data_IF_952588480373
#
_entry.id   IF_952588480373
#
_cell.length_a   1.000
_cell.length_b   1.000
_cell.length_c   1.000
_cell.angle_alpha   90.00
_cell.angle_beta   90.00
_cell.angle_gamma   90.00
#
_symmetry.space_group_name_H-M   'P 1'
#
loop_
_entity.id
_entity.type
_entity.pdbx_description
1 polymer ?
#
# COMPACT_ATOMS: atom_id res chain seq x y z
N UNK A 1 68.61 14.69 -3.04
CA UNK A 1 67.95 13.64 -3.32
C UNK A 1 67.39 12.68 -2.49
N UNK A 2 66.63 12.51 -2.15
CA UNK A 2 65.74 11.24 -1.51
C UNK A 2 65.78 10.75 -0.32
N UNK A 3 64.42 10.65 0.12
CA UNK A 3 63.98 10.53 1.47
C UNK A 3 64.54 10.69 3.00
N UNK A 4 62.77 11.05 4.01
CA UNK A 4 61.82 10.44 3.89
C UNK A 4 60.76 11.11 4.92
N UNK A 5 59.80 11.66 4.67
CA UNK A 5 59.14 12.11 5.55
C UNK A 5 58.53 11.13 6.28
N UNK A 6 58.52 10.82 7.99
CA UNK A 6 57.96 10.49 8.39
C UNK A 6 56.67 11.15 9.16
N UNK A 7 55.26 10.84 8.22
CA UNK A 7 54.60 11.29 8.27
C UNK A 7 53.48 10.09 8.12
N UNK A 8 52.90 9.15 9.31
CA UNK A 8 52.38 8.32 9.88
C UNK A 8 51.11 8.38 9.08
N UNK A 9 50.92 7.42 7.82
CA UNK A 9 49.55 7.59 7.54
C UNK A 9 48.35 6.98 8.30
N UNK A 10 47.48 8.12 9.01
CA UNK A 10 46.26 7.38 9.66
C UNK A 10 45.04 6.74 8.86
N UNK A 11 45.49 5.19 8.40
CA UNK A 11 44.35 4.86 7.75
C UNK A 11 43.18 4.62 8.62
N UNK A 12 42.39 5.49 7.90
CA UNK A 12 40.71 5.51 8.24
C UNK A 12 40.43 4.77 7.60
N UNK A 13 40.34 3.44 8.21
CA UNK A 13 39.32 2.16 7.90
C UNK A 13 37.96 2.53 7.70
N UNK A 14 37.32 2.91 7.06
CA UNK A 14 35.95 2.52 6.95
C UNK A 14 35.62 1.37 7.05
N UNK A 15 34.82 1.24 8.12
CA UNK A 15 34.15 0.05 8.07
C UNK A 15 33.26 -0.21 6.97
N UNK A 16 32.98 -0.97 6.21
CA UNK A 16 31.96 -0.95 5.26
C UNK A 16 31.36 -2.51 5.87
N UNK A 17 30.29 -1.71 6.85
CA UNK A 17 29.23 -2.53 7.14
C UNK A 17 28.27 -2.92 6.07
N UNK A 18 28.24 -4.33 5.97
CA UNK A 18 27.88 -4.94 4.71
C UNK A 18 26.10 -4.31 5.49
N UNK A 19 25.38 -3.69 4.41
CA UNK A 19 23.89 -3.74 4.81
C UNK A 19 23.33 -5.13 5.18
N UNK A 20 23.06 -5.87 6.37
CA UNK A 20 22.66 -6.71 6.37
C UNK A 20 20.85 -6.93 5.74
N UNK A 21 21.03 -7.66 5.17
CA UNK A 21 19.25 -7.64 4.15
C UNK A 21 18.62 -8.74 5.23
N UNK A 22 17.56 -8.17 5.76
CA UNK A 22 16.48 -8.81 6.08
C UNK A 22 15.94 -10.18 5.10
N UNK A 23 15.48 -11.14 5.70
CA UNK A 23 14.92 -12.35 4.94
C UNK A 23 13.83 -12.58 5.75
N UNK A 24 12.88 -12.22 5.27
CA UNK A 24 11.57 -12.75 6.23
C UNK A 24 10.03 -12.63 5.67
N UNK A 25 9.45 -13.47 5.69
CA UNK A 25 8.19 -13.95 6.20
C UNK A 25 7.39 -13.26 7.21
N UNK A 26 6.46 -12.82 6.46
CA UNK A 26 5.25 -12.52 7.84
C UNK A 26 3.81 -13.23 8.28
N UNK A 27 3.47 -13.60 9.59
CA UNK A 27 2.29 -14.06 9.75
C UNK A 27 1.12 -13.39 10.15
N UNK A 28 -0.25 -13.65 10.02
CA UNK A 28 -1.30 -12.52 10.70
C UNK A 28 -1.05 -12.35 12.07
N UNK A 29 -0.76 -13.18 12.68
CA UNK A 29 -0.41 -12.62 14.24
C UNK A 29 1.05 -11.62 14.08
N UNK A 30 1.83 -11.69 13.37
CA UNK A 30 2.87 -10.31 13.45
C UNK A 30 2.20 -9.12 12.51
N UNK A 31 1.34 -9.26 11.87
CA UNK A 31 0.74 -8.08 11.31
C UNK A 31 0.02 -7.58 12.14
N UNK A 32 -0.94 -8.16 12.63
CA UNK A 32 -1.68 -7.49 13.79
C UNK A 32 -1.05 -7.28 15.10
N UNK A 33 -0.01 -7.60 15.64
CA UNK A 33 0.64 -7.22 16.44
C UNK A 33 1.37 -5.48 16.36
N UNK A 34 1.80 -5.81 14.34
CA UNK A 34 2.73 -4.67 14.29
C UNK A 34 1.68 -3.68 13.64
N UNK A 35 0.51 -3.80 13.06
CA UNK A 35 -0.90 -2.56 13.49
C UNK A 35 -1.36 -2.22 14.84
N UNK A 36 -1.30 -2.87 15.65
CA UNK A 36 -1.47 -2.17 16.92
C UNK A 36 -0.64 -1.42 17.50
N UNK A 37 0.62 -1.99 17.62
CA UNK A 37 1.46 -1.11 17.90
C UNK A 37 1.63 -0.08 17.09
N UNK A 38 1.41 0.12 16.05
CA UNK A 38 1.56 1.57 15.08
C UNK A 38 0.35 2.37 15.26
N UNK A 39 -0.81 1.26 16.19
CA UNK A 39 -2.48 1.97 15.85
C UNK A 39 -2.05 3.61 16.46
N UNK A 40 -1.23 3.75 17.39
CA UNK A 40 -1.46 5.58 18.27
C UNK A 40 -0.90 6.55 17.40
N UNK A 41 -0.02 5.78 16.21
CA UNK A 41 0.60 6.82 15.40
C UNK A 41 -0.30 6.92 13.94
N UNK A 42 -0.85 5.77 13.49
CA UNK A 42 -1.03 5.85 12.00
C UNK A 42 -2.88 5.88 12.24
N UNK A 43 -3.68 5.49 13.47
CA UNK A 43 -5.19 5.47 13.31
C UNK A 43 -5.60 7.44 13.31
N UNK A 44 -4.51 7.91 14.48
CA UNK A 44 -4.74 9.25 14.41
C UNK A 44 -6.42 9.49 14.61
N UNK A 45 -6.62 9.16 15.48
CA UNK A 45 -8.63 9.56 16.05
C UNK A 45 -8.65 9.85 16.40
N UNK A 46 -9.91 11.19 15.75
CA UNK A 46 -10.33 12.72 16.35
C UNK A 46 -11.98 12.74 16.63
N UNK A 47 -12.28 13.48 17.38
CA UNK A 47 -14.04 13.74 17.31
C UNK A 47 -13.51 15.21 16.23
N UNK A 48 -14.30 14.93 15.34
CA UNK A 48 -14.34 16.42 14.07
C UNK A 48 -15.52 17.18 13.80
N UNK A 49 -16.73 16.89 14.58
CA UNK A 49 -17.89 17.16 14.38
C UNK A 49 -19.05 16.78 14.96
N UNK A 50 -20.77 17.17 14.58
CA UNK A 50 -21.42 16.54 15.48
C UNK A 50 -22.69 16.29 14.12
N UNK A 51 -23.34 14.86 14.28
CA UNK A 51 -24.44 14.63 13.20
C UNK A 51 -25.74 14.37 14.02
N UNK A 52 -26.65 15.38 13.17
CA UNK A 52 -27.91 15.33 13.68
C UNK A 52 -29.06 14.26 12.60
N UNK A 53 -30.01 13.63 13.68
CA UNK A 53 -30.71 12.65 13.27
C UNK A 53 -31.94 13.13 13.35
N UNK A 54 -33.17 12.64 12.71
CA UNK A 54 -34.49 12.64 13.33
C UNK A 54 -34.72 10.86 13.57
N UNK A 55 -35.34 10.77 14.82
CA UNK A 55 -35.98 10.01 15.67
C UNK A 55 -37.20 10.07 16.33
N UNK A 56 -38.13 9.38 15.05
CA UNK A 56 -39.86 9.53 15.12
C UNK A 56 -40.57 8.20 15.84
N UNK A 57 -41.13 8.54 17.19
CA UNK A 57 -42.11 7.08 17.66
C UNK A 57 -43.35 7.62 17.43
N UNK A 58 -44.27 7.19 17.33
CA UNK A 58 -45.85 6.81 17.84
C UNK A 58 -46.39 8.58 18.63
N UNK A 59 -45.26 8.90 19.67
CA UNK A 59 -45.64 10.57 20.23
C UNK A 59 -45.20 11.28 19.43
N UNK A 60 -44.09 11.16 18.81
CA UNK A 60 -44.03 12.50 18.43
C UNK A 60 -42.59 12.45 17.36
N UNK A 61 -41.51 13.28 17.06
CA UNK A 61 -40.17 13.05 16.30
C UNK A 61 -39.38 14.03 17.57
N UNK A 62 -38.11 13.62 17.22
CA UNK A 62 -37.38 14.32 18.65
C UNK A 62 -35.95 14.53 17.46
N UNK A 63 -35.11 15.50 17.65
CA UNK A 63 -34.03 15.60 16.97
C UNK A 63 -32.92 14.94 17.32
N UNK A 64 -32.04 13.74 17.30
CA UNK A 64 -31.15 13.34 18.19
C UNK A 64 -29.74 13.33 17.22
N UNK A 65 -28.67 13.49 18.55
CA UNK A 65 -27.18 14.32 17.74
C UNK A 65 -26.58 12.90 18.36
N UNK A 66 -25.25 13.02 17.15
CA UNK A 66 -24.12 11.81 17.93
C UNK A 66 -22.82 12.39 16.97
N UNK A 67 -21.71 12.07 17.83
CA UNK A 67 -20.40 12.87 17.30
C UNK A 67 -19.89 12.10 16.49
N UNK A 68 -19.69 13.06 15.27
CA UNK A 68 -18.77 12.40 14.41
C UNK A 68 -17.30 12.05 14.42
N UNK A 69 -16.98 11.22 14.14
CA UNK A 69 -15.48 10.68 14.25
C UNK A 69 -14.49 10.92 13.09
N UNK A 70 -13.50 11.15 12.77
CA UNK A 70 -12.27 10.81 11.95
C UNK A 70 -11.67 10.00 12.46
N UNK A 71 -11.03 8.90 11.67
CA UNK A 71 -9.24 8.36 11.93
C UNK A 71 -9.32 7.41 10.98
N UNK A 72 -8.08 7.03 10.88
CA UNK A 72 -7.57 5.74 9.50
C UNK A 72 -7.50 4.25 10.05
N UNK A 73 -8.81 3.61 9.11
CA UNK A 73 -8.40 2.76 9.22
C UNK A 73 -7.23 1.57 8.36
N UNK A 74 -6.62 0.77 9.19
CA UNK A 74 -6.04 -0.20 8.04
C UNK A 74 -6.73 -1.24 7.26
N UNK A 75 -6.86 -0.81 6.11
CA UNK A 75 -7.79 -1.47 5.39
C UNK A 75 -7.50 -2.57 4.42
N UNK A 76 -6.13 -2.64 4.20
CA UNK A 76 -5.67 -3.84 3.05
C UNK A 76 -3.95 -3.92 3.72
N UNK A 77 -3.48 -4.69 3.72
CA UNK A 77 -2.19 -5.36 3.94
C UNK A 77 -2.26 -5.51 2.50
N UNK A 78 -0.65 -4.85 1.80
CA UNK A 78 -0.36 -4.95 0.53
C UNK A 78 0.95 -5.29 0.60
N UNK A 79 1.32 -6.65 -0.16
CA UNK A 79 2.48 -7.39 -0.44
C UNK A 79 3.24 -7.17 -1.76
N UNK A 80 4.72 -7.06 -2.04
CA UNK A 80 4.91 -7.27 -3.19
C UNK A 80 6.22 -7.87 -3.57
N UNK A 81 6.10 -8.65 -4.11
CA UNK A 81 7.42 -9.93 -4.28
C UNK A 81 8.01 -10.47 -5.60
N UNK A 82 8.72 -11.11 -5.48
CA UNK A 82 9.35 -11.73 -6.81
C UNK A 82 8.63 -12.54 -7.65
N UNK A 83 8.63 -14.16 -6.96
CA UNK A 83 8.25 -15.21 -7.88
C UNK A 83 6.34 -14.97 -7.80
N UNK A 84 6.18 -15.68 -9.20
CA UNK A 84 4.59 -15.62 -8.81
C UNK A 84 4.35 -16.87 -7.81
N UNK A 85 2.56 -16.21 -6.96
CA UNK A 85 2.42 -17.23 -6.04
C UNK A 85 3.13 -17.39 -4.50
N UNK A 86 4.62 -16.48 -4.68
CA UNK A 86 5.50 -16.08 -3.32
C UNK A 86 5.05 -15.40 -2.44
N UNK A 87 3.76 -15.13 -2.37
CA UNK A 87 3.42 -13.88 -1.38
C UNK A 87 4.02 -14.23 0.32
N UNK A 88 4.79 -13.04 0.86
CA UNK A 88 5.51 -13.12 1.84
C UNK A 88 4.85 -13.60 3.02
N UNK A 89 3.06 -13.13 3.30
CA UNK A 89 2.31 -13.62 4.09
C UNK A 89 1.95 -14.54 3.84
N UNK A 90 2.56 -15.67 4.78
CA UNK A 90 2.39 -17.28 4.20
C UNK A 90 1.12 -17.86 4.73
N UNK A 91 0.29 -17.95 5.43
CA UNK A 91 -1.30 -17.83 5.32
C UNK A 91 -1.89 -17.50 3.83
N UNK A 92 -1.23 -16.44 3.05
CA UNK A 92 -2.16 -16.10 2.19
C UNK A 92 -1.43 -17.02 0.89
N UNK A 93 0.35 -17.19 1.08
CA UNK A 93 0.56 -18.06 0.19
C UNK A 93 0.10 -19.01 -0.23
N UNK A 94 -0.28 -19.96 0.86
CA UNK A 94 -0.54 -20.96 1.51
C UNK A 94 -2.25 -21.37 0.79
N UNK A 95 -3.20 -20.10 0.94
CA UNK A 95 -4.20 -20.34 0.50
C UNK A 95 -4.32 -20.06 -1.22
N UNK A 96 -3.96 -18.67 -1.84
CA UNK A 96 -4.03 -18.68 -2.89
C UNK A 96 -2.68 -18.35 -3.73
N UNK A 97 -1.64 -18.98 -3.05
CA UNK A 97 -0.54 -18.92 -4.24
C UNK A 97 -0.49 -20.30 -5.43
N UNK A 98 -1.32 -21.21 -4.86
CA UNK A 98 -1.44 -22.47 -6.39
C UNK A 98 -2.53 -21.97 -6.96
N UNK A 99 -3.60 -21.10 -6.15
CA UNK A 99 -4.92 -20.42 -7.48
C UNK A 99 -3.91 -19.78 -8.44
N UNK A 100 -3.54 -19.07 -8.10
CA UNK A 100 -2.63 -17.69 -8.63
C UNK A 100 -1.81 -18.28 -9.93
N UNK A 101 -0.98 -19.21 -9.37
CA UNK A 101 -0.26 -19.88 -10.14
C UNK A 101 -1.09 -20.56 -11.87
N UNK A 102 -1.74 -21.47 -11.29
CA UNK A 102 -2.74 -22.27 -11.48
C UNK A 102 -3.28 -21.44 -12.88
N UNK A 103 -3.88 -20.28 -12.30
CA UNK A 103 -5.17 -19.57 -13.10
C UNK A 103 -3.81 -18.43 -14.16
N UNK A 104 -2.92 -17.80 -13.55
CA UNK A 104 -2.19 -17.00 -14.15
C UNK A 104 -1.49 -18.38 -15.75
N UNK A 105 -1.16 -19.74 -15.32
CA UNK A 105 -0.64 -20.17 -15.86
C UNK A 105 -1.89 -20.97 -17.55
N UNK A 106 -2.80 -20.85 -16.94
CA UNK A 106 -4.30 -21.23 -17.74
C UNK A 106 -4.68 -20.00 -18.34
N UNK A 107 -4.47 -19.00 -17.62
CA UNK A 107 -5.35 -17.73 -18.28
C UNK A 107 -3.94 -16.87 -19.48
N UNK A 108 -2.82 -16.86 -18.66
CA UNK A 108 -1.26 -16.17 -19.86
C UNK A 108 -1.55 -17.68 -20.81
N UNK A 109 -0.98 -18.79 -20.61
CA UNK A 109 -0.98 -19.95 -21.43
C UNK A 109 -1.66 -19.89 -22.32
N UNK A 110 -2.84 -19.28 -22.59
CA UNK A 110 -3.89 -19.69 -23.66
C UNK A 110 -3.57 -18.44 -24.44
N UNK A 111 -3.81 -17.71 -23.61
CA UNK A 111 -3.82 -15.86 -24.41
C UNK A 111 -2.41 -15.60 -25.31
N UNK A 112 -1.26 -15.55 -24.08
CA UNK A 112 0.02 -14.80 -24.66
C UNK A 112 1.48 -16.21 -24.44
N UNK A 113 1.57 -16.61 -25.12
CA UNK A 113 2.63 -17.44 -25.60
C UNK A 113 4.34 -16.99 -24.59
N UNK A 114 4.26 -16.41 -23.21
CA UNK A 114 5.03 -16.02 -22.25
C UNK A 114 5.22 -16.62 -21.18
N UNK A 115 6.73 -17.32 -21.37
CA UNK A 115 6.64 -18.39 -19.77
C UNK A 115 6.50 -17.37 -18.52
N UNK A 116 5.38 -17.75 -17.80
CA UNK A 116 4.78 -17.28 -16.76
C UNK A 116 6.27 -17.40 -15.45
N UNK A 117 6.87 -18.18 -15.31
CA UNK A 117 8.20 -18.45 -14.62
C UNK A 117 9.31 -17.53 -14.54
N UNK A 118 8.67 -16.85 -15.63
CA UNK A 118 10.58 -16.16 -15.94
C UNK A 118 10.32 -14.54 -15.82
N UNK A 119 9.50 -13.90 -14.53
CA UNK A 119 9.85 -12.42 -14.26
C UNK A 119 10.51 -11.93 -13.67
N UNK A 120 10.25 -13.43 -12.11
CA UNK A 120 10.36 -13.13 -10.90
C UNK A 120 12.04 -12.92 -10.42
N UNK A 121 12.57 -12.08 -11.40
CA UNK A 121 14.11 -11.43 -10.65
C UNK A 121 14.62 -11.07 -11.74
N UNK A 122 13.64 -10.37 -13.10
CA UNK A 122 14.11 -9.78 -14.27
C UNK A 122 14.51 -8.36 -14.08
N UNK A 123 15.69 -8.17 -13.97
CA UNK A 123 16.46 -6.88 -14.28
C UNK A 123 17.05 -7.19 -15.64
N UNK A 124 16.80 -6.33 -16.27
CA UNK A 124 17.21 -6.31 -17.83
C UNK A 124 18.46 -6.45 -17.94
N UNK A 125 19.21 -7.34 -18.54
CA UNK A 125 20.43 -7.52 -18.79
C UNK A 125 20.73 -8.91 -18.51
N UNK A 126 21.48 -9.40 -19.74
CA UNK A 126 21.91 -10.90 -20.31
C UNK A 126 23.22 -10.76 -19.97
N UNK A 127 24.19 -10.01 -18.92
CA UNK A 127 25.47 -9.94 -18.79
C UNK A 127 25.61 -9.50 -17.31
N UNK A 128 26.84 -9.96 -16.94
CA UNK A 128 27.15 -9.53 -15.11
C UNK A 128 27.53 -8.09 -15.41
N UNK A 129 27.61 -7.09 -16.88
CA UNK A 129 27.50 -5.99 -16.25
C UNK A 129 26.46 -4.87 -16.79
N UNK A 130 25.02 -5.12 -17.64
CA UNK A 130 24.34 -4.90 -17.79
C UNK A 130 23.61 -4.23 -16.19
N UNK A 131 22.97 -2.94 -16.77
CA UNK A 131 22.71 -2.34 -15.21
C UNK A 131 21.48 -2.27 -15.10
N UNK A 132 21.10 -3.05 -13.95
CA UNK A 132 20.12 -4.11 -13.27
C UNK A 132 18.95 -2.63 -12.72
N UNK A 133 18.60 -1.95 -13.25
CA UNK A 133 17.44 -0.83 -12.94
C UNK A 133 16.32 -1.37 -13.59
N UNK A 134 15.72 -2.16 -14.24
CA UNK A 134 14.42 -2.15 -14.43
C UNK A 134 13.85 -3.51 -13.74
N UNK A 135 12.66 -3.46 -12.24
CA UNK A 135 12.61 -4.30 -11.45
C UNK A 135 11.20 -4.82 -11.78
N UNK A 136 10.36 -6.14 -11.79
CA UNK A 136 9.50 -6.39 -12.34
C UNK A 136 8.89 -7.07 -10.24
N UNK A 137 8.14 -7.00 -10.22
CA UNK A 137 7.46 -7.04 -8.96
C UNK A 137 6.20 -7.59 -9.06
N UNK A 138 5.98 -9.20 -8.29
CA UNK A 138 4.36 -8.91 -8.46
C UNK A 138 3.46 -8.30 -6.97
N UNK A 139 1.78 -8.04 -7.11
CA UNK A 139 1.79 -7.20 -5.80
C UNK A 139 0.12 -7.83 -5.47
N UNK A 140 0.24 -8.42 -4.24
CA UNK A 140 -1.38 -8.77 -3.95
C UNK A 140 -2.19 -7.59 -2.63
N UNK A 141 -3.59 -7.23 -3.02
CA UNK A 141 -3.54 -6.37 -2.34
C UNK A 141 -4.71 -7.04 -1.65
N UNK A 142 -4.55 -7.27 0.05
CA UNK A 142 -5.46 -7.71 0.76
C UNK A 142 -6.30 -7.62 1.76
N UNK A 143 -7.92 -7.45 1.98
CA UNK A 143 -8.25 -6.64 3.01
C UNK A 143 -7.55 -7.29 4.52
N UNK A 144 -7.07 -6.19 5.57
CA UNK A 144 -6.59 -6.18 6.19
C UNK A 144 -7.00 -7.46 7.60
N UNK A 145 -6.71 -7.73 8.27
CA UNK A 145 -7.27 -8.65 9.00
C UNK A 145 -7.84 -8.08 10.67
N UNK A 146 -7.82 -7.22 10.56
CA UNK A 146 -8.27 -6.00 11.90
C UNK A 146 -9.31 -5.21 11.13
N UNK A 147 -10.13 -5.37 9.96
CA UNK A 147 -10.88 -4.58 9.41
C UNK A 147 -12.21 -5.26 9.70
N UNK A 148 -12.75 -6.23 9.91
CA UNK A 148 -13.90 -7.01 10.25
C UNK A 148 -13.98 -6.76 12.06
N UNK A 149 -12.62 -6.69 12.67
CA UNK A 149 -12.83 -5.95 14.36
C UNK A 149 -13.50 -4.39 14.24
N UNK A 150 -13.42 -3.82 13.22
CA UNK A 150 -13.43 -2.37 13.16
C UNK A 150 -15.00 -2.38 13.11
N UNK A 151 -15.67 -3.28 12.41
CA UNK A 151 -16.79 -3.63 12.46
C UNK A 151 -17.83 -4.05 13.52
N UNK A 152 -16.87 -4.57 14.57
CA UNK A 152 -17.34 -5.41 15.71
C UNK A 152 -17.40 -3.72 16.33
N UNK A 153 -16.42 -2.76 16.60
CA UNK A 153 -16.81 -2.13 17.73
C UNK A 153 -17.06 -0.91 17.16
N UNK A 154 -17.44 -0.70 16.14
CA UNK A 154 -18.14 0.14 15.61
C UNK A 154 -19.76 0.70 15.95
N UNK A 155 -20.31 -0.55 16.74
CA UNK A 155 -21.29 -0.55 17.85
C UNK A 155 -21.45 0.67 18.69
N UNK A 156 -19.55 1.00 19.39
CA UNK A 156 -19.44 1.82 19.74
C UNK A 156 -19.85 3.43 19.67
N UNK A 157 -20.40 3.72 18.31
CA UNK A 157 -20.02 4.92 17.58
C UNK A 157 -18.52 5.62 17.72
N UNK A 158 -17.57 5.03 18.42
CA UNK A 158 -16.16 5.67 18.06
C UNK A 158 -15.48 5.34 16.65
N UNK A 159 -15.32 4.08 16.67
CA UNK A 159 -14.35 3.54 15.45
C UNK A 159 -15.64 3.21 14.01
N UNK A 160 -15.12 3.70 12.84
CA UNK A 160 -15.69 3.84 11.85
C UNK A 160 -15.63 2.38 10.88
N UNK A 161 -16.43 1.68 10.72
CA UNK A 161 -16.41 0.19 9.72
C UNK A 161 -15.39 0.60 8.72
N UNK A 162 -14.18 -0.51 8.52
CA UNK A 162 -13.77 -0.63 7.11
C UNK A 162 -14.80 -0.56 6.42
N UNK A 163 -14.09 -0.73 4.80
CA UNK A 163 -14.92 -0.70 3.79
C UNK A 163 -14.34 -2.41 3.21
N UNK A 164 -13.24 -2.99 3.40
CA UNK A 164 -12.68 -4.03 3.41
C UNK A 164 -13.03 -5.14 4.28
N UNK A 165 -12.63 -6.25 3.57
CA UNK A 165 -13.51 -7.73 4.30
C UNK A 165 -11.87 -8.52 4.77
N UNK A 166 -11.96 -8.57 5.85
CA UNK A 166 -10.84 -9.39 6.18
C UNK A 166 -10.04 -10.70 5.28
N UNK A 167 -9.00 -10.47 4.87
CA UNK A 167 -8.32 -11.71 3.98
C UNK A 167 -8.85 -12.17 2.80
N UNK A 168 -10.11 -10.74 2.34
CA UNK A 168 -10.42 -10.99 1.15
C UNK A 168 -9.54 -10.25 0.36
N UNK A 169 -9.15 -10.76 -1.02
CA UNK A 169 -8.03 -10.28 -2.08
C UNK A 169 -8.87 -9.50 -2.95
N UNK A 170 -8.70 -8.26 -2.78
CA UNK A 170 -9.16 -7.13 -3.57
C UNK A 170 -8.65 -7.31 -5.18
N UNK A 171 -7.25 -7.49 -5.10
CA UNK A 171 -5.96 -7.25 -6.09
C UNK A 171 -5.39 -8.18 -5.90
N UNK A 172 -4.76 -9.27 -7.40
CA UNK A 172 -3.92 -10.11 -7.46
C UNK A 172 -3.23 -10.14 -8.77
N UNK A 173 -2.11 -9.39 -8.79
CA UNK A 173 -1.12 -9.07 -10.14
C UNK A 173 -1.05 -10.61 -11.03
N UNK A 174 -1.30 -11.52 -10.47
CA UNK A 174 -1.07 -13.00 -11.37
C UNK A 174 -2.65 -12.86 -12.28
N UNK A 175 -3.42 -12.22 -11.56
CA UNK A 175 -4.64 -13.07 -12.10
C UNK A 175 -4.93 -11.65 -13.41
N UNK A 176 -4.18 -10.43 -13.42
CA UNK A 176 -4.19 -8.99 -13.79
C UNK A 176 -3.37 -9.15 -15.42
N UNK A 177 -3.07 -10.23 -15.28
CA UNK A 177 -1.42 -10.32 -16.48
C UNK A 177 -1.30 -9.78 -17.22
N UNK A 178 -2.65 -9.16 -18.25
CA UNK A 178 -2.24 -7.92 -19.29
C UNK A 178 -2.04 -6.93 -18.55
N UNK A 179 -3.10 -6.51 -17.96
CA UNK A 179 -2.46 -5.11 -17.37
C UNK A 179 -1.47 -4.57 -16.44
N UNK A 180 -1.47 -5.64 -15.45
CA UNK A 180 -0.15 -5.62 -14.89
C UNK A 180 1.60 -6.17 -15.42
N UNK A 181 1.90 -7.00 -16.18
CA UNK A 181 2.53 -7.89 -17.02
C UNK A 181 2.99 -6.56 -18.70
N UNK A 182 1.71 -6.72 -19.29
CA UNK A 182 2.65 -5.86 -20.81
C UNK A 182 1.85 -4.52 -20.61
N UNK A 183 1.41 -3.98 -19.20
CA UNK A 183 1.18 -2.37 -19.21
C UNK A 183 0.07 -2.12 -20.21
N UNK A 184 -0.59 -2.97 -20.90
CA UNK A 184 -1.98 -2.68 -21.65
C UNK A 184 -3.60 -3.17 -21.08
N UNK A 185 -4.25 -1.95 -20.99
CA UNK A 185 -4.07 -0.37 -21.87
C UNK A 185 -3.44 0.30 -20.78
N UNK A 186 -2.68 0.23 -19.84
CA UNK A 186 -2.25 1.20 -19.02
C UNK A 186 -1.76 1.98 -19.74
N UNK A 187 -0.67 1.63 -20.54
CA UNK A 187 -0.07 2.30 -21.56
C UNK A 187 -0.45 3.65 -22.42
N UNK A 188 -2.07 3.57 -22.51
CA UNK A 188 -2.44 4.80 -23.32
C UNK A 188 -2.44 6.11 -22.39
N UNK A 189 -2.89 5.41 -21.26
CA UNK A 189 -2.99 7.05 -20.06
C UNK A 189 -1.63 7.87 -20.96
N UNK A 190 -2.43 8.97 -20.54
CA UNK A 190 -1.37 10.82 -20.44
C UNK A 190 -0.34 10.44 -19.72
N UNK A 191 -0.40 9.61 -18.22
CA UNK A 191 0.54 9.73 -17.22
C UNK A 191 1.30 8.79 -17.68
N UNK A 192 1.31 7.76 -18.50
CA UNK A 192 2.00 6.99 -19.25
C UNK A 192 3.41 7.13 -20.05
N UNK A 193 3.09 8.53 -20.80
CA UNK A 193 3.99 9.08 -21.83
C UNK A 193 4.43 10.37 -21.53
N UNK A 194 3.72 11.51 -20.53
CA UNK A 194 4.70 12.62 -20.35
C UNK A 194 4.83 12.31 -18.65
N UNK A 195 6.11 12.40 -18.76
CA UNK A 195 6.80 12.05 -17.41
C UNK A 195 6.86 13.70 -16.22
N UNK A 196 6.48 13.75 -15.06
CA UNK A 196 6.07 14.42 -14.12
C UNK A 196 4.79 14.48 -13.78
N UNK A 197 3.83 13.72 -14.87
CA UNK A 197 2.37 13.56 -14.49
C UNK A 197 2.16 12.24 -13.22
N UNK A 198 1.12 12.66 -12.13
CA UNK A 198 1.14 11.03 -11.44
C UNK A 198 2.26 10.52 -10.94
N UNK A 199 3.88 11.32 -10.57
CA UNK A 199 4.95 10.81 -9.46
C UNK A 199 4.68 10.34 -8.19
N UNK A 200 5.42 9.22 -8.06
CA UNK A 200 6.02 9.04 -6.90
C UNK A 200 7.24 9.73 -6.17
N UNK A 201 6.26 10.95 -5.78
CA UNK A 201 8.11 11.83 -5.64
C UNK A 201 7.90 13.14 -6.35
N UNK A 202 9.05 14.14 -6.26
CA UNK A 202 9.04 15.49 -6.90
C UNK A 202 9.66 15.74 -7.94
N UNK A 203 8.71 15.34 -8.66
CA UNK A 203 9.91 15.51 -10.17
C UNK A 203 10.16 17.03 -10.53
N UNK A 204 10.92 17.28 -11.22
CA UNK A 204 12.00 16.59 -11.90
C UNK A 204 13.35 15.85 -11.34
N UNK A 205 13.17 16.67 -9.66
CA UNK A 205 14.55 16.85 -8.95
C UNK A 205 14.54 15.25 -7.99
N UNK A 206 13.11 14.55 -7.84
CA UNK A 206 13.47 13.34 -6.84
C UNK A 206 12.22 12.81 -6.99
N UNK A 207 12.57 11.56 -8.26
CA UNK A 207 11.35 10.55 -8.03
C UNK A 207 11.86 9.15 -8.12
N UNK A 208 10.80 8.38 -7.30
CA UNK A 208 11.09 7.16 -7.53
C UNK A 208 10.12 6.33 -8.52
N UNK A 209 9.67 7.22 -9.30
CA UNK A 209 8.63 6.63 -10.74
C UNK A 209 7.85 7.00 -10.60
N UNK A 210 6.68 6.53 -11.76
CA UNK A 210 5.64 7.11 -12.48
C UNK A 210 4.44 6.21 -12.08
N UNK A 211 3.31 6.85 -11.23
CA UNK A 211 2.03 5.69 -11.07
C UNK A 211 1.70 5.10 -12.24
N UNK A 212 1.44 5.52 -13.60
CA UNK A 212 1.14 4.77 -14.42
C UNK A 212 2.30 4.66 -15.36
N UNK A 213 2.35 4.07 -16.15
CA UNK A 213 1.59 2.94 -16.39
C UNK A 213 1.93 1.92 -15.37
N UNK A 214 0.19 1.50 -14.77
CA UNK A 214 -0.08 0.74 -13.91
C UNK A 214 0.34 -0.91 -13.53
N UNK A 215 1.56 -0.88 -13.73
CA UNK A 215 2.26 -2.37 -13.93
C UNK A 215 3.12 -2.44 -13.06
N UNK A 216 3.67 -3.88 -12.82
CA UNK A 216 4.61 -4.58 -12.34
C UNK A 216 5.91 -4.26 -12.29
N UNK A 217 6.26 -3.36 -13.95
CA UNK A 217 8.02 -3.00 -13.88
C UNK A 217 7.88 -1.71 -13.48
N UNK A 218 9.19 -1.43 -13.05
CA UNK A 218 9.49 -0.25 -12.47
C UNK A 218 11.10 0.29 -12.74
N UNK A 219 11.52 1.12 -13.25
CA UNK A 219 12.89 1.71 -13.51
C UNK A 219 13.28 2.17 -11.93
N UNK A 220 13.77 1.51 -11.02
CA UNK A 220 14.21 1.92 -9.62
C UNK A 220 15.71 1.36 -10.12
N UNK A 221 17.08 2.07 -9.31
CA UNK A 221 17.79 1.33 -8.60
C UNK A 221 17.78 0.91 -7.23
N UNK A 222 17.06 1.00 -6.25
CA UNK A 222 16.88 0.98 -4.95
C UNK A 222 15.46 -0.25 -4.94
N UNK A 223 15.41 -1.15 -5.33
CA UNK A 223 14.62 -2.62 -4.66
C UNK A 223 13.24 -1.62 -3.40
N UNK A 224 13.59 -1.32 -2.41
CA UNK A 224 12.33 -1.09 -1.89
C UNK A 224 11.77 -0.13 -2.35
N UNK A 225 12.46 1.19 -3.06
CA UNK A 225 11.83 2.34 -3.97
C UNK A 225 10.43 1.61 -4.69
N UNK A 226 11.07 0.30 -5.62
CA UNK A 226 10.41 0.09 -6.67
C UNK A 226 9.47 -1.09 -5.85
N UNK A 227 9.66 -1.65 -5.13
CA UNK A 227 8.49 -2.48 -4.28
C UNK A 227 7.65 -0.73 -3.88
N UNK A 228 7.87 -0.27 -2.91
CA UNK A 228 7.18 0.63 -2.78
C UNK A 228 5.78 1.54 -3.72
N UNK A 229 6.60 1.57 -4.91
CA UNK A 229 6.06 2.33 -6.05
C UNK A 229 4.91 0.85 -6.78
N UNK A 230 5.16 -0.57 -6.13
CA UNK A 230 4.20 -1.56 -7.06
C UNK A 230 2.96 -1.60 -6.14
N UNK A 231 3.20 -1.18 -5.06
CA UNK A 231 2.28 -1.09 -3.60
C UNK A 231 1.24 -0.20 -3.63
N UNK A 232 2.09 1.47 -4.21
CA UNK A 232 0.79 1.83 -4.54
C UNK A 232 -0.04 2.15 -5.72
N UNK A 233 0.66 1.65 -6.79
CA UNK A 233 -0.06 1.42 -7.80
C UNK A 233 -1.30 0.13 -7.57
N UNK A 234 -0.81 -0.96 -6.94
CA UNK A 234 -2.09 -1.71 -6.34
C UNK A 234 -2.94 -1.13 -5.34
N UNK A 235 -2.19 -0.29 -4.62
CA UNK A 235 -3.47 0.64 -4.14
C UNK A 235 -4.10 1.55 -4.45
N UNK A 236 -3.84 2.44 -5.75
CA UNK A 236 -4.59 2.94 -6.63
C UNK A 236 -5.45 2.30 -7.31
N UNK A 237 -5.08 1.33 -8.43
CA UNK A 237 -6.31 0.26 -8.31
C UNK A 237 -7.53 -0.04 -7.71
N UNK A 238 -7.11 -0.35 -6.80
CA UNK A 238 -8.28 -0.79 -5.66
C UNK A 238 -9.21 -0.05 -5.07
N UNK A 239 -8.77 1.17 -5.06
CA UNK A 239 -9.17 2.45 -4.27
C UNK A 239 -9.85 2.99 -5.19
N UNK A 240 -9.94 2.60 -6.99
CA UNK A 240 -10.82 3.72 -7.66
C UNK A 240 -11.84 2.38 -8.42
N UNK A 241 -12.81 2.89 -9.23
CA UNK A 241 -13.58 2.15 -9.62
C UNK A 241 -14.01 2.15 -11.07
N UNK A 242 -13.62 1.11 -12.09
CA UNK A 242 -14.09 0.79 -13.95
C UNK A 242 -12.64 0.75 -14.00
N UNK A 243 -11.49 0.56 -13.23
CA UNK A 243 -10.38 0.55 -13.83
C UNK A 243 -9.78 -0.79 -15.08
N UNK A 244 -9.59 -0.33 -15.54
CA UNK A 244 -8.80 -2.08 -16.61
C UNK A 244 -8.08 -2.63 -16.27
N UNK A 245 -8.73 -3.33 -15.27
CA UNK A 245 -8.08 -4.38 -14.46
C UNK A 245 -8.52 -5.37 -14.07
N UNK A 246 -8.27 -6.82 -13.44
CA UNK A 246 -9.00 -8.18 -12.91
C UNK A 246 -8.73 -7.37 -11.26
N UNK A 247 -9.73 -7.21 -10.82
CA UNK A 247 -9.96 -6.49 -9.36
C UNK A 247 -10.98 -6.09 -9.01
N UNK A 248 -10.82 -6.25 -7.22
CA UNK A 248 -12.50 -5.77 -7.22
C UNK A 248 -12.39 -4.41 -6.28
N UNK A 249 -12.86 -3.48 -6.52
CA UNK A 249 -13.42 -2.10 -5.74
C UNK A 249 -13.08 -1.99 -4.44
N UNK A 250 -12.59 -1.39 -3.73
CA UNK A 250 -12.79 -0.98 -2.38
C UNK A 250 -13.84 -0.02 -2.28
N UNK A 251 -14.85 -0.85 -2.56
CA UNK A 251 -16.38 -0.01 -1.99
C UNK A 251 -17.06 -0.14 -0.92
N UNK A 252 -17.34 1.02 -0.44
CA UNK A 252 -18.25 1.05 0.80
C UNK A 252 -19.41 0.09 1.29
N UNK A 253 -20.16 -0.27 2.20
CA UNK A 253 -21.04 -0.80 2.35
C UNK A 253 -21.59 -0.08 3.43
N UNK A 254 -23.14 -0.04 2.93
CA UNK A 254 -23.87 0.91 4.13
C UNK A 254 -24.19 -0.08 5.81
N UNK A 255 -23.44 0.08 6.60
CA UNK A 255 -23.52 -0.34 7.70
C UNK A 255 -24.62 0.25 8.99
N UNK A 256 -24.03 0.33 9.96
CA UNK A 256 -25.20 0.58 11.07
C UNK A 256 -24.83 1.89 11.62
N UNK A 257 -23.84 2.30 10.59
CA UNK A 257 -23.51 3.83 10.67
C UNK A 257 -23.48 4.54 9.62
N UNK A 258 -23.57 6.17 9.70
CA UNK A 258 -23.43 6.94 8.54
C UNK A 258 -21.84 7.13 8.16
N UNK A 259 -21.93 6.53 7.62
CA UNK A 259 -19.92 6.47 7.12
C UNK A 259 -19.50 7.45 5.74
N UNK A 260 -18.45 8.25 5.84
CA UNK A 260 -18.37 8.66 4.58
C UNK A 260 -16.97 8.12 4.29
N UNK A 261 -16.70 7.05 3.01
CA UNK A 261 -15.71 6.78 2.73
C UNK A 261 -14.69 7.51 1.98
N UNK A 262 -13.37 7.16 2.21
CA UNK A 262 -11.99 7.46 1.16
C UNK A 262 -12.29 7.69 -0.05
N UNK A 263 -11.71 8.79 -0.53
CA UNK A 263 -11.86 9.19 -2.28
C UNK A 263 -10.48 8.16 -2.35
N UNK A 264 -10.24 8.11 -3.97
CA UNK A 264 -9.03 7.16 -4.42
C UNK A 264 -7.64 7.75 -3.42
N UNK A 265 -7.05 7.19 -3.52
CA UNK A 265 -5.56 6.94 -3.01
C UNK A 265 -5.27 7.84 -4.23
N UNK A 266 -4.23 8.68 -2.97
CA UNK A 266 -3.32 9.72 -4.42
C UNK A 266 -2.13 10.03 -3.49
N UNK A 267 -0.61 9.72 -4.50
CA UNK A 267 0.57 9.86 -4.24
C UNK A 267 0.63 10.95 -3.46
N UNK A 268 1.80 10.98 -2.36
CA UNK A 268 2.07 12.01 -1.52
C UNK A 268 0.85 12.83 -1.04
N UNK A 269 -0.18 12.20 -0.83
CA UNK A 269 -1.36 12.54 -0.11
C UNK A 269 -1.98 12.18 1.02
N UNK A 270 -1.70 12.73 2.48
CA UNK A 270 -1.65 11.66 3.43
C UNK A 270 -3.58 11.94 3.99
N UNK A 271 -3.84 12.90 2.94
CA UNK A 271 -5.89 13.16 3.33
C UNK A 271 -6.26 11.94 1.92
N UNK A 272 -5.46 10.95 1.73
CA UNK A 272 -6.09 9.74 0.90
C UNK A 272 -5.72 8.95 1.67
N UNK A 273 -4.85 8.13 2.02
CA UNK A 273 -3.31 7.38 3.01
C UNK A 273 -2.43 7.22 3.01
N UNK A 274 -2.43 6.60 4.00
CA UNK A 274 -0.66 6.57 4.67
C UNK A 274 -0.48 4.98 4.69
N UNK A 275 1.00 4.56 4.28
CA UNK A 275 1.54 3.51 4.42
C UNK A 275 2.30 2.98 5.72
N UNK A 276 2.20 2.32 6.39
CA UNK A 276 3.20 1.53 6.90
C UNK A 276 4.02 0.18 6.70
N UNK A 277 5.25 0.37 6.52
CA UNK A 277 6.24 -1.15 6.23
C UNK A 277 6.16 -2.25 7.79
N UNK A 278 5.49 -3.41 7.30
CA UNK A 278 5.36 -4.52 8.51
C UNK A 278 7.11 -5.54 7.53
N UNK A 279 7.13 -4.96 6.22
CA UNK A 279 8.42 -6.47 6.09
C UNK A 279 9.04 -5.20 5.55
N UNK A 280 10.88 -5.34 4.88
CA UNK A 280 11.44 -6.57 6.08
C UNK A 280 11.96 -5.44 7.27
N UNK A 281 11.50 -4.40 7.40
CA UNK A 281 11.92 -3.71 8.72
C UNK A 281 10.24 -3.06 9.15
N UNK A 282 9.90 -3.36 10.12
CA UNK A 282 8.32 -3.15 10.78
C UNK A 282 8.04 -1.59 11.84
N UNK A 283 7.92 -0.50 10.49
CA UNK A 283 7.52 0.31 11.28
C UNK A 283 6.35 0.74 12.59
N UNK A 284 6.47 1.65 13.35
CA UNK A 284 5.57 2.02 14.47
C UNK A 284 5.03 3.30 13.86
N UNK A 285 5.19 4.17 12.55
CA UNK A 285 4.73 5.07 12.08
C UNK A 285 4.27 4.95 10.65
N UNK A 286 3.33 5.81 10.21
CA UNK A 286 2.84 5.96 8.85
C UNK A 286 2.99 7.10 8.19
N UNK A 287 3.55 7.15 6.96
CA UNK A 287 3.52 7.99 6.16
C UNK A 287 3.49 7.67 4.73
N UNK A 288 3.29 8.65 3.46
CA UNK A 288 3.08 8.66 2.55
C UNK A 288 4.55 8.40 1.76
N UNK A 289 4.56 7.63 0.77
CA UNK A 289 5.68 6.86 -0.05
C UNK A 289 6.15 8.47 -0.99
N UNK A 290 7.35 8.51 -1.70
CA UNK A 290 7.96 9.51 -2.63
C UNK A 290 8.41 10.72 -1.56
N UNK A 291 9.09 10.39 -0.43
CA UNK A 291 9.90 10.76 0.57
C UNK A 291 10.88 11.64 -0.08
N UNK A 292 11.53 12.91 -0.01
CA UNK A 292 12.40 13.57 -0.36
C UNK A 292 13.90 13.18 0.36
N UNK A 293 14.74 12.11 -0.25
CA UNK A 293 15.90 11.87 0.49
C UNK A 293 17.23 11.87 -0.02
N UNK A 294 17.13 12.92 -1.29
CA UNK A 294 18.23 13.05 -1.59
C UNK A 294 19.68 13.77 -0.89
N UNK A 295 19.28 14.43 0.07
CA UNK A 295 20.48 14.58 1.61
C UNK A 295 20.48 12.99 2.96
N UNK A 296 20.13 12.11 2.29
CA UNK A 296 20.51 11.14 3.19
C UNK A 296 21.24 10.25 2.84
N UNK A 297 22.17 9.82 3.62
CA UNK A 297 23.38 8.96 3.37
C UNK A 297 23.26 7.76 2.72
N UNK A 298 22.20 7.43 3.21
CA UNK A 298 21.77 6.05 2.77
C UNK A 298 20.35 5.92 2.17
N UNK A 299 19.90 6.93 1.45
CA UNK A 299 18.05 6.49 1.06
C UNK A 299 17.31 6.21 2.39
N UNK A 300 16.25 6.22 1.37
CA UNK A 300 14.94 6.18 1.52
C UNK A 300 15.05 4.41 2.27
N UNK A 301 15.72 3.50 0.89
CA UNK A 301 16.08 2.15 0.90
C UNK A 301 16.92 1.74 1.81
N UNK A 302 18.01 2.40 2.67
CA UNK A 302 19.05 2.39 3.14
C UNK A 302 18.20 1.41 4.43
N UNK A 303 18.51 0.22 4.75
CA UNK A 303 18.59 -0.64 6.20
C UNK A 303 16.74 -0.94 5.61
N UNK A 304 16.50 -0.79 4.50
CA UNK A 304 14.74 -1.72 4.38
C UNK A 304 15.38 -3.09 2.89
N UNK A 305 16.20 -3.00 2.62
CA UNK A 305 16.21 -3.93 1.65
C UNK A 305 15.93 -5.38 2.32
N UNK A 306 15.35 -6.30 2.04
CA UNK A 306 14.83 -7.62 1.79
C UNK A 306 15.83 -8.41 0.58
N UNK A 307 16.57 -9.57 1.78
CA UNK A 307 17.60 -10.44 0.61
C UNK A 307 16.76 -11.31 -0.79
N UNK A 308 15.53 -11.70 -0.57
CA UNK A 308 14.54 -12.39 -1.25
C UNK A 308 13.61 -11.37 -2.01
N UNK A 309 13.76 -9.96 -1.92
CA UNK A 309 12.84 -8.86 -1.81
C UNK A 309 11.63 -8.90 -2.01
N UNK A 310 11.25 -9.33 -0.65
CA UNK A 310 9.96 -9.64 -0.22
C UNK A 310 9.88 -8.15 0.51
N UNK A 311 8.80 -7.45 0.52
CA UNK A 311 7.54 -6.59 0.88
C UNK A 311 5.98 -6.72 0.92
N UNK A 312 5.98 -6.08 2.53
CA UNK A 312 4.23 -6.02 2.89
C UNK A 312 4.26 -4.31 3.77
N UNK A 313 3.07 -3.97 3.24
CA UNK A 313 2.60 -2.77 4.07
C UNK A 313 1.45 -2.75 4.79
N UNK A 314 1.11 -2.12 5.51
CA UNK A 314 -0.56 -1.66 5.56
C UNK A 314 -0.43 -0.18 4.59
N UNK A 315 -2.17 -0.41 4.13
CA UNK A 315 -2.63 1.08 3.90
C UNK A 315 -3.09 1.21 4.34
N UNK A 316 -3.05 2.49 5.28
CA UNK A 316 -4.22 3.41 6.78
C UNK A 316 -5.26 4.88 5.48
N UNK A 317 -6.28 3.89 5.66
CA UNK A 317 -7.30 5.05 5.35
C UNK A 317 -8.24 5.77 6.02
N UNK A 318 -8.70 6.81 5.40
CA UNK A 318 -9.19 8.00 6.45
C UNK A 318 -10.63 7.79 6.26
N UNK A 319 -11.22 7.60 7.87
CA UNK A 319 -12.99 7.61 7.05
C UNK A 319 -13.47 8.69 8.19
N UNK A 320 -14.66 8.92 8.37
CA UNK A 320 -15.33 9.46 8.74
C UNK A 320 -16.92 8.77 9.40
N UNK A 321 -17.01 8.91 10.34
CA UNK A 321 -18.12 7.98 10.82
C UNK A 321 -19.11 8.69 12.02
N UNK A 322 -20.66 8.64 11.91
CA UNK A 322 -21.84 8.86 12.84
C UNK A 322 -22.22 7.38 13.20
N UNK A 323 -22.54 7.56 14.77
CA UNK A 323 -23.39 6.75 15.35
C UNK A 323 -24.52 6.86 14.71
N UNK A 324 -25.74 5.63 14.46
CA UNK A 324 -26.93 6.34 13.52
C UNK A 324 -27.66 6.07 15.12
N UNK A 325 -28.32 7.46 15.39
CA UNK A 325 -29.24 7.95 16.83
C UNK A 325 -30.83 8.03 16.26
N UNK A 326 -31.14 8.06 15.02
CA UNK A 326 -32.50 8.10 14.36
C UNK A 326 -32.81 7.36 13.02
N UNK A 327 -33.48 7.22 12.58
CA UNK A 327 -34.15 6.42 11.44
C UNK A 327 -34.19 7.27 9.99
N UNK A 328 -33.81 8.99 10.26
CA UNK A 328 -33.69 9.86 9.02
C UNK A 328 -32.03 10.58 9.53
N UNK A 329 -30.97 10.35 8.55
CA UNK A 329 -30.08 11.79 8.57
C UNK A 329 -30.46 12.98 7.97
N UNK A 330 -30.41 13.96 8.83
CA UNK A 330 -30.68 15.14 8.59
C UNK A 330 -29.52 16.13 7.73
N UNK A 331 -28.45 16.31 8.84
CA UNK A 331 -27.29 17.08 8.22
C UNK A 331 -25.86 16.46 9.53
N UNK A 332 -24.90 17.36 8.91
CA UNK A 332 -23.88 17.24 10.01
C UNK A 332 -22.91 18.16 9.96
N UNK A 333 -22.03 18.70 10.96
CA UNK A 333 -21.15 19.54 11.43
C UNK A 333 -19.95 19.30 11.59
N UNK A 334 -19.41 19.49 10.60
CA UNK A 334 -17.44 19.38 11.34
C UNK A 334 -17.13 21.19 11.94
N UNK A 335 -16.62 20.69 12.94
CA UNK A 335 -15.72 21.90 14.19
C UNK A 335 -14.41 21.64 13.67
N UNK A 336 -13.59 20.88 12.97
CA UNK A 336 -12.48 20.31 12.50
C UNK A 336 -12.42 19.85 11.11
N UNK A 337 -11.11 20.14 10.49
CA UNK A 337 -10.79 19.73 9.00
C UNK A 337 -10.67 18.86 9.15
N UNK A 338 -10.86 17.69 8.44
CA UNK A 338 -10.44 16.01 8.19
C UNK A 338 -10.67 15.87 6.91
N UNK A 339 -10.24 15.17 6.51
CA UNK A 339 -8.96 14.36 6.39
C UNK A 339 -7.44 14.73 6.57
#
# INVERSE_FOLDING_TARGET
>A
MIRQRCLSFCLAIALWVPVAGFSGTTTTPQIVAQTTTAAFSCMRWMPIGTCFWLRCSWTGCSVRTSIKVGHYNPDLVVSTYNELGGNPWTEIRATLGLAQKTAATGLLGALLPVPIDSAGNRTEGTSERDHKNLIYRETDAIGHPLSSLTGIVAGTGLLCPSETTSFFPYFQSGLDALSWRQEIPEIFYPASLLPGLRELGTWPLQTWGGVYPRTGWTTQAEEPKAAALNAQRAGDIVTRTGQPHVYVPVTGSSGSMKVWSPGPLMEKDRSTGTWQMLLPLSESSCNVFGTNDLASLTGWGGGRVDSEGDYVWNLWRPYKCCERRGQWFLFDIDWIAYP
#
